data_IF_962948114932
#
_entry.id   IF_962948114932
#
_cell.length_a   1.000
_cell.length_b   1.000
_cell.length_c   1.000
_cell.angle_alpha   90.00
_cell.angle_beta   90.00
_cell.angle_gamma   90.00
#
_symmetry.space_group_name_H-M   'P 1'
#
loop_
_entity.id
_entity.type
_entity.pdbx_description
1 polymer ?
#
# COMPACT_ATOMS: atom_id res chain seq x y z
N UNK A 1 8.26 -5.26 12.64
CA UNK A 1 6.75 -4.94 12.81
C UNK A 1 6.12 -5.70 11.41
N UNK A 2 5.34 -6.93 11.40
CA UNK A 2 5.54 -7.43 10.14
C UNK A 2 4.05 -7.91 10.11
N UNK A 3 2.79 -7.08 11.36
CA UNK A 3 1.73 -7.75 11.27
C UNK A 3 0.45 -6.73 10.79
N UNK A 4 0.80 -5.47 10.33
CA UNK A 4 -0.18 -4.61 10.67
C UNK A 4 -1.54 -4.54 9.43
N UNK A 5 -1.17 -4.59 8.11
CA UNK A 5 -1.87 -4.83 7.37
C UNK A 5 -3.01 -6.54 7.01
N UNK A 6 -1.91 -7.40 7.03
CA UNK A 6 -2.50 -8.43 7.14
C UNK A 6 -3.53 -8.82 8.18
N UNK A 7 -3.40 -7.89 9.78
CA UNK A 7 -4.37 -8.06 10.58
C UNK A 7 -5.61 -7.05 9.70
N UNK A 8 -5.60 -6.03 8.99
CA UNK A 8 -6.37 -5.50 8.65
C UNK A 8 -7.73 -6.73 8.36
N UNK A 9 -7.32 -6.66 6.97
CA UNK A 9 -8.73 -7.77 6.25
C UNK A 9 -8.71 -9.17 6.99
N UNK A 10 -7.71 -9.92 7.86
CA UNK A 10 -8.72 -10.62 8.95
C UNK A 10 -9.42 -10.05 10.15
N UNK A 11 -8.80 -9.05 10.39
CA UNK A 11 -9.74 -7.93 11.17
C UNK A 11 -11.31 -8.00 10.71
N UNK A 12 -11.54 -7.38 9.64
CA UNK A 12 -12.41 -6.90 8.51
C UNK A 12 -13.29 -8.62 8.46
N UNK A 13 -12.88 -9.72 8.18
CA UNK A 13 -13.64 -10.68 7.93
C UNK A 13 -14.43 -11.40 9.44
N UNK A 14 -13.47 -10.88 10.15
CA UNK A 14 -13.78 -11.13 11.90
C UNK A 14 -14.69 -10.25 12.36
N UNK A 15 -14.81 -9.30 12.17
CA UNK A 15 -15.91 -8.02 12.20
C UNK A 15 -17.03 -8.83 11.52
N UNK A 16 -17.05 -9.37 10.49
CA UNK A 16 -18.11 -9.21 9.52
C UNK A 16 -18.76 -10.33 10.09
N UNK A 17 -18.22 -11.51 10.34
CA UNK A 17 -18.61 -12.65 10.76
C UNK A 17 -19.79 -12.62 12.86
N UNK A 18 -18.99 -11.12 13.22
CA UNK A 18 -19.44 -10.85 14.33
C UNK A 18 -21.21 -10.84 14.32
N UNK A 19 -20.70 -9.20 13.11
CA UNK A 19 -21.96 -8.12 13.31
C UNK A 19 -22.65 -8.71 12.35
N UNK A 20 -22.56 -8.98 10.82
CA UNK A 20 -23.56 -9.89 9.88
C UNK A 20 -25.19 -10.33 10.33
N UNK A 21 -25.91 -9.38 10.17
CA UNK A 21 -26.98 -9.55 10.53
C UNK A 21 -27.88 -11.04 9.37
N UNK A 22 -28.77 -11.07 9.46
CA UNK A 22 -29.52 -12.80 9.45
C UNK A 22 -29.87 -12.69 7.63
N UNK A 23 -30.08 -11.50 6.98
CA UNK A 23 -30.32 -11.37 5.56
C UNK A 23 -28.75 -10.64 4.65
N UNK A 24 -27.79 -10.34 5.72
CA UNK A 24 -26.44 -9.47 5.13
C UNK A 24 -25.32 -10.78 4.38
N UNK A 25 -25.18 -10.88 3.10
CA UNK A 25 -24.19 -11.98 2.66
C UNK A 25 -23.19 -12.82 3.90
N UNK A 26 -22.89 -13.55 3.68
CA UNK A 26 -22.69 -14.58 3.88
C UNK A 26 -20.83 -14.39 4.35
N UNK A 27 -20.09 -13.80 3.01
CA UNK A 27 -18.83 -13.25 2.93
C UNK A 27 -18.75 -11.79 2.97
N UNK A 28 -17.61 -11.30 3.46
CA UNK A 28 -17.52 -9.43 3.84
C UNK A 28 -17.60 -9.01 2.37
N UNK A 29 -18.47 -8.09 2.27
CA UNK A 29 -18.36 -7.54 0.89
C UNK A 29 -16.65 -6.55 1.17
N UNK A 30 -16.98 -5.99 2.17
CA UNK A 30 -15.00 -5.10 2.03
C UNK A 30 -14.13 -5.44 1.36
N UNK A 31 -13.05 -7.02 0.82
CA UNK A 31 -12.71 -7.10 -0.11
C UNK A 31 -13.25 -7.26 -1.25
N UNK A 32 -14.47 -7.09 -1.82
CA UNK A 32 -15.00 -6.79 -3.55
C UNK A 32 -15.35 -5.22 -3.21
N UNK A 33 -15.22 -4.50 -2.32
CA UNK A 33 -14.98 -3.36 -2.41
C UNK A 33 -14.07 -2.67 -2.90
N UNK A 34 -13.11 -2.72 -1.93
CA UNK A 34 -11.44 -2.52 -2.18
C UNK A 34 -11.12 -3.49 -3.99
N UNK A 35 -11.50 -4.18 -4.14
CA UNK A 35 -11.27 -4.81 -5.81
C UNK A 35 -11.59 -3.94 -6.47
N UNK A 36 -12.87 -3.59 -6.49
CA UNK A 36 -13.90 -2.70 -7.31
C UNK A 36 -12.97 -1.28 -7.29
N UNK A 37 -12.58 -0.90 -6.06
CA UNK A 37 -11.67 0.80 -5.95
C UNK A 37 -10.63 0.57 -6.64
N UNK A 38 -9.59 -0.81 -6.85
CA UNK A 38 -8.33 -0.91 -7.63
C UNK A 38 -8.81 -0.88 -8.93
N UNK A 39 -9.95 -1.59 -9.54
CA UNK A 39 -9.88 -1.63 -10.55
C UNK A 39 -10.85 -0.17 -11.35
N UNK A 40 -11.72 0.64 -10.97
CA UNK A 40 -12.21 1.99 -11.18
C UNK A 40 -12.10 2.50 -10.40
N UNK A 41 -11.06 2.66 -9.15
CA UNK A 41 -11.08 3.89 -8.70
C UNK A 41 -10.63 5.05 -9.28
N UNK A 42 -9.56 4.83 -10.74
CA UNK A 42 -9.09 6.06 -11.26
C UNK A 42 -10.36 6.80 -11.65
N UNK A 43 -10.54 6.44 -12.34
CA UNK A 43 -12.32 7.13 -13.21
C UNK A 43 -13.36 8.05 -12.09
N UNK A 44 -13.02 7.57 -10.77
CA UNK A 44 -13.66 8.35 -9.82
C UNK A 44 -12.79 9.25 -8.73
N UNK A 45 -11.68 9.09 -9.02
CA UNK A 45 -10.17 10.39 -8.76
C UNK A 45 -10.13 9.57 -6.98
N UNK A 46 -10.38 8.18 -6.65
CA UNK A 46 -10.58 7.08 -5.83
C UNK A 46 -8.78 6.61 -5.75
N UNK A 47 -8.01 7.18 -4.98
CA UNK A 47 -6.34 6.28 -5.04
C UNK A 47 -5.93 5.44 -3.82
N UNK A 48 -5.90 4.80 -4.14
CA UNK A 48 -5.47 3.44 -2.71
C UNK A 48 -3.94 3.69 -2.38
N UNK A 49 -3.41 4.40 -1.33
CA UNK A 49 -2.05 3.70 -0.95
C UNK A 49 -2.19 2.37 0.17
N UNK A 50 -1.40 1.85 -0.61
CA UNK A 50 -0.93 0.30 0.72
C UNK A 50 0.29 -0.02 1.01
N UNK A 51 0.18 0.28 2.80
CA UNK A 51 1.53 -0.08 3.45
C UNK A 51 1.30 -1.45 4.29
N UNK A 52 1.90 -2.62 4.28
CA UNK A 52 1.64 -3.85 4.35
C UNK A 52 2.90 -5.10 4.08
N UNK A 53 3.10 -5.83 4.18
CA UNK A 53 3.95 -7.04 4.04
C UNK A 53 3.31 -7.42 2.49
N UNK A 54 4.23 -7.52 1.79
CA UNK A 54 4.58 -8.06 0.32
C UNK A 54 3.40 -9.45 -0.05
N UNK A 55 3.69 -10.15 1.30
CA UNK A 55 2.29 -11.42 1.29
C UNK A 55 1.22 -10.96 0.96
N UNK A 56 -0.04 -10.27 1.23
CA UNK A 56 -0.79 -9.93 0.67
C UNK A 56 -1.02 -9.73 -0.35
N UNK A 57 -0.01 -9.63 -1.29
CA UNK A 57 -0.22 -9.52 -3.11
C UNK A 57 -0.72 -10.84 -3.28
N UNK A 58 -0.65 -11.63 -2.46
CA UNK A 58 -1.37 -13.11 -3.01
C UNK A 58 -2.44 -13.76 -2.34
N UNK A 59 -2.91 -12.41 -1.28
CA UNK A 59 -4.51 -13.07 -0.72
C UNK A 59 -5.37 -11.80 -0.62
N UNK A 60 -4.84 -10.36 -0.99
CA UNK A 60 -5.81 -9.37 -1.65
C UNK A 60 -6.93 -9.68 -2.60
N UNK A 61 -5.94 -9.78 -4.02
CA UNK A 61 -6.06 -10.08 -5.32
C UNK A 61 -4.99 -10.71 -5.78
N UNK A 62 -5.52 -12.25 -6.33
CA UNK A 62 -5.09 -12.34 -7.45
C UNK A 62 -5.10 -11.49 -8.77
N UNK A 63 -3.55 -10.72 -8.81
CA UNK A 63 -3.18 -9.30 -10.12
C UNK A 63 -3.26 -8.23 -9.24
N UNK A 64 -3.46 -8.07 -7.64
CA UNK A 64 -3.48 -6.79 -7.15
C UNK A 64 -2.25 -5.74 -7.67
N UNK A 65 -0.99 -6.84 -7.65
CA UNK A 65 -0.14 -5.91 -8.28
C UNK A 65 -0.39 -5.53 -9.71
N UNK A 66 -0.82 -5.50 -10.40
CA UNK A 66 -0.75 -5.35 -12.14
C UNK A 66 -2.26 -3.94 -11.84
N UNK A 67 -2.46 -3.48 -10.65
CA UNK A 67 -3.78 -2.24 -10.16
C UNK A 67 -2.48 -1.82 -9.94
N UNK A 68 -1.66 -2.23 -9.60
CA UNK A 68 -0.94 -0.65 -8.49
C UNK A 68 0.05 -0.19 -9.52
N UNK A 69 -0.37 0.84 -10.21
CA UNK A 69 1.10 1.25 -10.99
C UNK A 69 2.11 2.06 -10.24
N UNK A 70 2.04 2.32 -9.23
CA UNK A 70 3.35 2.59 -8.62
C UNK A 70 3.51 1.99 -7.40
N UNK A 71 4.79 1.67 -7.23
CA UNK A 71 5.63 0.47 -5.98
C UNK A 71 6.94 1.20 -5.35
N UNK A 72 6.25 1.88 -3.92
CA UNK A 72 7.57 2.53 -3.30
C UNK A 72 8.35 1.34 -2.49
N UNK A 73 9.75 1.24 -2.96
CA UNK A 73 10.29 0.15 -2.06
C UNK A 73 11.64 0.65 -1.41
N UNK A 74 11.45 0.39 -0.42
CA UNK A 74 12.97 1.39 0.35
C UNK A 74 13.55 0.09 0.81
N UNK A 75 14.38 -0.41 1.68
CA UNK A 75 15.40 -1.43 2.24
C UNK A 75 14.46 -2.84 2.47
N UNK A 76 14.47 -3.41 1.02
CA UNK A 76 13.27 -4.55 0.69
C UNK A 76 14.63 -5.77 0.57
N UNK A 77 14.10 -6.98 1.25
CA UNK A 77 15.30 -8.16 0.46
C UNK A 77 15.26 -8.19 -1.18
N UNK A 78 16.02 -8.85 -1.70
CA UNK A 78 15.92 -9.57 -3.18
C UNK A 78 14.82 -10.23 -3.37
N UNK A 79 14.75 -11.37 -3.06
CA UNK A 79 13.28 -11.92 -2.82
C UNK A 79 11.86 -11.37 -2.57
N UNK A 80 11.82 -9.86 -1.96
CA UNK A 80 11.00 -9.33 -1.52
C UNK A 80 11.08 -8.48 -2.80
N UNK A 81 11.74 -7.85 -3.48
CA UNK A 81 12.53 -7.19 -5.13
C UNK A 81 11.57 -7.95 -6.56
N UNK A 82 11.62 -8.85 -6.17
CA UNK A 82 11.99 -9.62 -7.90
C UNK A 82 10.01 -10.52 -7.07
N UNK A 83 9.14 -10.49 -6.12
CA UNK A 83 7.81 -10.31 -5.66
C UNK A 83 7.27 -9.23 -6.48
N UNK A 84 7.77 -8.25 -6.12
CA UNK A 84 6.71 -6.51 -5.90
C UNK A 84 7.19 -6.38 -7.26
N UNK A 85 8.28 -6.26 -8.03
CA UNK A 85 9.09 -5.62 -8.88
C UNK A 85 9.88 -6.48 -9.90
N UNK A 86 9.57 -7.74 -10.41
CA UNK A 86 10.47 -8.37 -11.43
C UNK A 86 10.55 -8.02 -12.19
N UNK A 87 9.50 -7.20 -12.96
CA UNK A 87 10.15 -6.54 -14.60
C UNK A 87 11.30 -5.63 -14.69
N UNK A 88 11.85 -5.15 -13.19
CA UNK A 88 13.23 -4.23 -13.03
C UNK A 88 14.25 -4.92 -12.78
N UNK A 89 14.81 -5.42 -14.02
CA UNK A 89 16.37 -5.82 -14.06
C UNK A 89 17.41 -4.95 -14.58
N UNK A 90 18.53 -5.24 -13.92
CA UNK A 90 18.59 -5.65 -12.71
C UNK A 90 18.23 -5.17 -11.66
N UNK A 91 18.27 -6.08 -10.81
CA UNK A 91 17.63 -5.60 -9.22
C UNK A 91 18.36 -4.42 -8.61
N UNK A 92 17.94 -2.91 -8.61
CA UNK A 92 18.83 -2.22 -8.06
C UNK A 92 19.49 -2.62 -6.68
N UNK A 93 20.71 -1.87 -6.55
CA UNK A 93 21.05 -1.97 -5.07
C UNK A 93 20.69 -1.36 -3.85
N UNK A 94 20.56 -2.07 -2.84
CA UNK A 94 19.59 -1.59 -1.45
C UNK A 94 20.82 -0.27 -1.31
N UNK A 95 20.20 0.52 -0.54
CA UNK A 95 20.68 1.48 -0.02
C UNK A 95 21.29 1.87 1.15
N UNK A 96 22.18 1.89 2.18
CA UNK A 96 21.97 2.26 3.69
C UNK A 96 21.13 3.72 4.22
N UNK A 97 21.40 4.92 2.90
CA UNK A 97 20.68 5.48 3.45
C UNK A 97 19.29 5.77 3.82
N UNK A 98 19.08 6.79 4.99
CA UNK A 98 17.40 6.74 5.41
C UNK A 98 16.89 7.51 4.60
N UNK A 99 15.56 6.57 4.42
CA UNK A 99 14.89 7.85 3.60
C UNK A 99 15.14 7.18 1.98
N UNK A 100 16.08 7.12 1.71
CA UNK A 100 16.43 5.80 0.18
C UNK A 100 15.02 4.76 -0.32
N UNK A 101 14.46 5.49 -0.92
CA UNK A 101 13.53 4.39 -1.81
C UNK A 101 13.65 4.36 -3.20
N UNK A 102 13.56 3.06 -3.96
CA UNK A 102 13.33 3.07 -5.42
C UNK A 102 11.71 3.23 -5.51
N UNK A 103 11.32 4.08 -6.83
CA UNK A 103 9.66 4.35 -6.97
C UNK A 103 10.06 3.40 -8.67
N UNK A 104 8.92 2.86 -8.44
CA UNK A 104 8.97 1.70 -9.63
C UNK A 104 7.83 2.07 -10.37
N UNK A 105 7.53 2.33 -11.47
CA UNK A 105 6.53 2.82 -12.43
C UNK A 105 6.84 2.79 -14.08
N UNK A 106 6.03 2.03 -14.56
CA UNK A 106 6.35 2.43 -16.04
C UNK A 106 7.65 0.76 -16.78
N UNK A 107 7.94 -0.06 -15.64
CA UNK A 107 8.72 -0.70 -15.98
C UNK A 107 10.01 -0.48 -15.68
N UNK A 108 10.16 0.63 -14.62
CA UNK A 108 11.56 1.47 -14.50
C UNK A 108 11.52 1.70 -12.97
N UNK A 109 12.82 1.53 -12.19
CA UNK A 109 12.59 1.82 -11.06
C UNK A 109 14.06 3.17 -10.92
N UNK A 110 13.65 4.30 -10.41
CA UNK A 110 14.27 5.35 -10.30
C UNK A 110 14.43 5.25 -8.72
N UNK A 111 15.43 5.86 -8.16
CA UNK A 111 15.62 6.75 -6.88
C UNK A 111 15.25 7.24 -6.16
N UNK A 112 14.72 7.75 -5.59
CA UNK A 112 14.04 8.84 -4.78
C UNK A 112 14.68 8.86 -3.39
N UNK A 113 14.23 10.02 -2.70
CA UNK A 113 14.78 10.81 -1.23
C UNK A 113 13.34 11.11 -0.57
N UNK A 114 13.12 10.22 0.12
CA UNK A 114 11.54 10.57 0.89
C UNK A 114 12.42 11.69 2.07
N UNK A 115 11.23 12.04 2.45
CA UNK A 115 11.44 13.58 3.54
C UNK A 115 11.51 12.46 4.98
N UNK A 116 12.45 12.66 5.57
CA UNK A 116 12.66 12.25 7.07
C UNK A 116 11.86 13.35 8.39
N UNK A 117 11.37 12.88 8.89
CA UNK A 117 10.00 13.50 9.65
C UNK A 117 9.88 12.88 11.19
N UNK A 118 10.40 13.43 12.27
CA UNK A 118 9.76 12.93 13.46
C UNK A 118 8.16 13.09 13.49
N UNK A 119 7.37 12.27 14.44
CA UNK A 119 5.99 12.57 14.94
C UNK A 119 5.82 13.95 15.28
N UNK A 120 6.73 14.55 15.74
CA UNK A 120 6.47 15.93 15.84
C UNK A 120 6.25 16.88 15.15
N UNK A 121 7.43 17.09 13.84
CA UNK A 121 6.96 17.46 12.49
C UNK A 121 6.27 17.54 11.77
N UNK A 122 5.78 16.15 11.65
CA UNK A 122 4.31 15.53 11.49
C UNK A 122 3.42 16.17 11.54
N UNK A 123 2.78 16.02 13.13
CA UNK A 123 2.59 16.69 13.68
C UNK A 123 1.70 18.36 13.27
N UNK A 124 3.00 18.98 13.44
CA UNK A 124 3.20 20.78 12.73
C UNK A 124 2.80 20.87 11.72
N UNK A 125 3.54 20.05 10.79
CA UNK A 125 3.07 20.43 9.53
C UNK A 125 1.28 20.32 9.57
N UNK A 126 0.68 19.49 9.97
CA UNK A 126 -0.74 19.17 9.96
C UNK A 126 -1.43 20.49 10.34
N UNK A 127 -1.00 20.97 11.17
CA UNK A 127 -1.47 22.39 12.51
C UNK A 127 -0.67 23.62 11.21
N UNK A 128 -0.28 23.56 10.88
CA UNK A 128 0.40 25.02 10.23
C UNK A 128 -0.35 25.14 8.69
N UNK A 129 -0.86 24.01 8.17
CA UNK A 129 -1.48 24.51 6.66
C UNK A 129 -2.60 24.62 6.92
N UNK A 130 -3.67 24.29 8.32
CA UNK A 130 -5.04 24.90 8.13
C UNK A 130 -5.01 26.51 8.61
N UNK A 131 -3.68 26.77 9.08
CA UNK A 131 -3.52 28.73 9.68
C UNK A 131 -3.33 29.48 8.13
N UNK A 132 -3.30 28.88 6.89
CA UNK A 132 -3.01 29.62 5.90
C UNK A 132 -4.16 29.38 4.53
N UNK A 133 -5.15 29.52 4.80
CA UNK A 133 -6.29 29.71 4.06
C UNK A 133 -6.09 31.05 2.85
N UNK A 134 -6.17 30.46 1.71
CA UNK A 134 -5.83 31.05 0.57
C UNK A 134 -7.26 32.04 0.26
#
# INVERSE_FOLDING_TARGET
MIDRADATLRHLTRYWDTFRQKDDPQRSPAPAALEAVLYAGREARIHVIYDGPATVSGRLIAGAREQFFTIILARVSAGMWQQLAPIVDPTPQSSPLLGRVHVVQDGDAHPAQVPLMTDAEAAGWLTTTAAGEI
#
